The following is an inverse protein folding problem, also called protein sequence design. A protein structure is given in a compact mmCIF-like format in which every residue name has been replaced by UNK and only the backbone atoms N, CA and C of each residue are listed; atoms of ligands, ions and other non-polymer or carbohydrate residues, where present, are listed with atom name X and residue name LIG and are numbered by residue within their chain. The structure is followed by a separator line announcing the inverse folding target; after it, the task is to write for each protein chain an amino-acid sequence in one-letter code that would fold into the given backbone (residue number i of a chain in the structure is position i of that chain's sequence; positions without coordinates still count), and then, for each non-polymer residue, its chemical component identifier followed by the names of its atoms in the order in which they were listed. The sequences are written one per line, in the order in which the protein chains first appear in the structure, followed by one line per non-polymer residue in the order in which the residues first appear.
data_IF_093679597673
#
_entry.id   IF_093679597673
#
_cell.length_a   1.000
_cell.length_b   1.000
_cell.length_c   1.000
_cell.angle_alpha   90.00
_cell.angle_beta   90.00
_cell.angle_gamma   90.00
#
_symmetry.space_group_name_H-M   'P 1'
#
loop_
_entity.id
_entity.type
_entity.pdbx_description
1 polymer ?
#
# COMPACT_ATOMS: atom_id res chain seq x y z
N UNK A 1 -22.64 -18.53 30.87
CA UNK A 1 -22.32 -20.08 30.22
C UNK A 1 -22.90 -21.20 30.34
N UNK A 2 -23.82 -21.71 31.35
CA UNK A 2 -24.25 -22.63 31.86
C UNK A 2 -25.57 -22.48 31.95
N UNK A 3 -26.47 -22.10 31.47
CA UNK A 3 -27.51 -21.79 31.22
C UNK A 3 -28.14 -22.04 30.19
N UNK A 4 -27.30 -21.71 29.15
CA UNK A 4 -27.73 -21.48 27.41
C UNK A 4 -27.64 -23.04 26.89
N UNK A 5 -26.50 -23.66 27.58
CA UNK A 5 -26.44 -25.36 26.99
C UNK A 5 -27.68 -26.10 27.58
N UNK A 6 -28.22 -26.23 28.92
CA UNK A 6 -29.36 -26.22 29.32
C UNK A 6 -30.44 -26.00 28.54
N UNK A 7 -31.06 -24.71 28.31
CA UNK A 7 -31.88 -24.40 27.35
C UNK A 7 -32.16 -24.61 26.11
N UNK A 8 -30.68 -25.17 25.82
CA UNK A 8 -30.31 -25.83 24.43
C UNK A 8 -30.88 -27.47 24.32
N UNK A 9 -30.34 -27.74 25.25
CA UNK A 9 -30.77 -29.49 25.93
C UNK A 9 -31.98 -29.72 26.07
N UNK A 10 -33.00 -28.60 26.67
CA UNK A 10 -34.07 -28.86 27.17
C UNK A 10 -35.38 -28.52 25.81
N UNK A 11 -34.49 -27.47 24.77
CA UNK A 11 -35.48 -27.76 23.57
C UNK A 11 -35.30 -28.87 22.66
N UNK A 12 -34.26 -29.29 22.55
CA UNK A 12 -33.71 -30.46 21.66
C UNK A 12 -34.64 -31.68 22.44
N UNK A 13 -35.56 -32.09 23.26
CA UNK A 13 -35.93 -32.96 24.06
C UNK A 13 -37.44 -33.64 23.89
N UNK A 14 -37.87 -32.82 22.60
CA UNK A 14 -39.30 -33.17 22.99
C UNK A 14 -39.64 -34.13 21.57
N UNK A 15 -38.89 -35.21 21.41
CA UNK A 15 -39.06 -36.08 20.32
C UNK A 15 -37.29 -37.57 20.46
N UNK A 16 -36.69 -36.89 21.57
CA UNK A 16 -35.99 -38.48 21.33
C UNK A 16 -36.10 -39.51 22.26
N UNK A 17 -35.58 -40.57 21.88
CA UNK A 17 -35.91 -42.10 22.66
C UNK A 17 -34.84 -41.83 23.73
N UNK A 18 -35.00 -42.12 24.79
CA UNK A 18 -33.62 -42.39 26.16
C UNK A 18 -32.40 -43.18 25.45
N UNK A 19 -32.18 -43.64 24.41
CA UNK A 19 -31.10 -44.87 23.98
C UNK A 19 -30.36 -43.48 23.03
N UNK A 20 -31.39 -42.99 22.70
CA UNK A 20 -30.70 -41.88 21.70
C UNK A 20 -30.07 -40.96 22.41
N UNK A 21 -31.03 -40.41 23.87
CA UNK A 21 -30.15 -39.15 24.63
C UNK A 21 -28.81 -39.94 25.22
N UNK A 22 -28.76 -41.03 25.83
CA UNK A 22 -27.51 -41.18 26.13
C UNK A 22 -25.96 -41.48 24.86
N UNK A 23 -26.55 -41.58 24.01
CA UNK A 23 -25.56 -41.83 23.01
C UNK A 23 -25.06 -40.72 22.33
N UNK A 24 -25.97 -39.28 22.32
CA UNK A 24 -25.53 -38.17 22.63
C UNK A 24 -24.60 -37.92 23.21
N UNK A 25 -24.83 -38.06 24.64
CA UNK A 25 -24.49 -37.10 25.62
C UNK A 25 -22.65 -37.61 25.93
N UNK A 26 -22.73 -39.50 25.27
CA UNK A 26 -21.54 -39.86 25.15
C UNK A 26 -20.45 -39.13 24.06
N UNK A 27 -21.05 -38.79 22.85
CA UNK A 27 -20.48 -38.05 21.65
C UNK A 27 -20.36 -36.70 22.30
N UNK A 28 -20.92 -36.05 22.55
CA UNK A 28 -20.71 -34.56 22.82
C UNK A 28 -19.48 -34.06 23.85
N UNK A 29 -20.23 -35.25 25.17
CA UNK A 29 -19.09 -35.28 26.00
C UNK A 29 -16.88 -35.21 25.10
N UNK A 30 -17.20 -36.22 24.41
CA UNK A 30 -15.85 -36.69 23.46
C UNK A 30 -15.48 -35.31 22.90
N UNK A 31 -16.57 -35.06 21.90
CA UNK A 31 -16.04 -33.77 21.41
C UNK A 31 -15.65 -32.35 22.02
N UNK A 32 -16.43 -32.30 23.28
CA UNK A 32 -15.93 -31.00 23.97
C UNK A 32 -14.96 -31.46 24.55
N UNK A 33 -14.61 -32.62 25.24
CA UNK A 33 -12.98 -32.84 25.23
C UNK A 33 -11.72 -31.98 24.49
N UNK A 34 -11.87 -32.68 23.41
CA UNK A 34 -11.34 -32.43 22.10
C UNK A 34 -11.35 -30.73 22.24
N UNK A 35 -13.10 -30.26 21.83
CA UNK A 35 -12.41 -28.87 21.67
C UNK A 35 -11.88 -27.95 22.61
N UNK A 36 -11.47 -28.46 24.08
CA UNK A 36 -11.25 -28.00 25.55
C UNK A 36 -9.71 -28.18 25.06
N UNK A 37 -9.29 -29.65 24.39
CA UNK A 37 -7.80 -29.68 23.91
C UNK A 37 -7.04 -28.97 22.73
N UNK A 38 -8.08 -28.39 21.69
CA UNK A 38 -7.43 -27.47 21.00
C UNK A 38 -7.59 -26.41 20.85
N UNK A 39 -8.26 -25.56 21.79
CA UNK A 39 -7.86 -24.14 22.06
C UNK A 39 -6.65 -23.82 22.86
N UNK A 40 -6.26 -24.37 24.03
CA UNK A 40 -4.50 -24.33 24.32
C UNK A 40 -3.79 -24.34 23.58
N UNK A 41 -3.72 -25.72 22.26
CA UNK A 41 -3.01 -25.83 21.33
C UNK A 41 -2.67 -24.33 20.42
N UNK A 42 -3.72 -23.94 20.36
CA UNK A 42 -4.10 -23.03 19.46
C UNK A 42 -3.44 -21.62 19.65
N UNK A 43 -3.45 -21.55 21.18
CA UNK A 43 -2.92 -20.63 22.46
C UNK A 43 -1.49 -20.73 22.04
N UNK A 44 -0.57 -21.90 21.86
CA UNK A 44 0.78 -22.26 22.10
C UNK A 44 1.47 -22.16 21.14
N UNK A 45 0.08 -22.39 19.83
CA UNK A 45 1.13 -22.10 18.18
C UNK A 45 1.00 -20.61 17.99
N UNK A 46 -0.22 -19.96 18.44
CA UNK A 46 -0.06 -18.39 18.65
C UNK A 46 1.07 -17.69 18.93
N UNK A 47 1.51 -18.24 20.41
CA UNK A 47 2.51 -17.90 21.26
C UNK A 47 4.02 -17.89 20.88
N UNK A 48 4.31 -19.37 20.15
CA UNK A 48 5.16 -19.30 19.34
C UNK A 48 5.61 -18.26 17.83
N UNK A 49 4.22 -17.92 17.46
CA UNK A 49 4.71 -17.43 15.89
C UNK A 49 4.88 -16.17 16.70
N UNK A 50 4.13 -15.49 17.63
CA UNK A 50 4.63 -13.88 18.21
C UNK A 50 5.99 -14.17 18.76
N UNK A 51 6.17 -15.15 19.07
CA UNK A 51 7.94 -15.11 19.53
C UNK A 51 8.84 -15.32 18.42
N UNK A 52 8.67 -15.74 17.45
CA UNK A 52 9.28 -15.94 16.15
C UNK A 52 9.64 -14.65 15.51
N UNK A 53 8.04 -13.77 15.34
CA UNK A 53 7.99 -12.38 14.29
C UNK A 53 9.63 -11.35 15.14
N UNK A 54 9.86 -10.17 14.46
CA UNK A 54 10.83 -9.21 14.79
C UNK A 54 10.56 -8.50 15.63
N UNK A 55 11.18 -8.21 16.81
CA UNK A 55 11.21 -7.71 17.81
C UNK A 55 10.55 -6.41 17.93
N UNK A 56 10.47 -5.30 17.03
CA UNK A 56 10.08 -4.13 16.29
C UNK A 56 8.81 -4.32 16.15
N UNK A 57 8.03 -5.45 15.16
CA UNK A 57 7.00 -5.63 15.20
C UNK A 57 5.77 -6.19 16.43
N UNK A 58 6.66 -6.60 17.27
CA UNK A 58 5.85 -7.32 18.24
C UNK A 58 5.07 -5.85 19.01
N UNK A 59 6.05 -4.90 19.22
CA UNK A 59 5.15 -3.69 19.38
C UNK A 59 3.44 -3.15 18.89
N UNK A 60 3.94 -3.65 17.61
CA UNK A 60 2.67 -2.85 17.20
C UNK A 60 1.23 -3.97 17.20
N UNK A 61 1.59 -4.69 17.45
CA UNK A 61 0.15 -5.69 18.09
C UNK A 61 -0.70 -5.64 19.50
N UNK A 62 0.36 -5.07 20.20
CA UNK A 62 -0.16 -4.34 21.34
C UNK A 62 -0.86 -3.44 21.12
N UNK A 63 0.18 -2.14 20.33
CA UNK A 63 -0.81 -0.73 19.94
C UNK A 63 -2.43 -0.85 19.76
N UNK A 64 -3.17 0.06 20.40
CA UNK A 64 -4.17 -0.60 20.60
C UNK A 64 -4.56 0.99 19.61
N UNK A 65 -3.78 1.74 18.96
CA UNK A 65 -3.88 2.72 18.00
C UNK A 65 -4.64 2.14 16.84
N UNK A 66 -5.90 2.72 16.82
CA UNK A 66 -6.77 2.80 15.53
C UNK A 66 -5.83 3.07 14.27
N UNK A 67 -5.96 2.73 12.94
CA UNK A 67 -5.69 3.52 11.58
C UNK A 67 -6.04 4.74 11.34
N UNK A 68 -7.30 5.08 12.17
CA UNK A 68 -7.71 6.39 11.88
C UNK A 68 -6.89 7.67 12.58
N UNK A 69 -6.53 7.31 13.99
CA UNK A 69 -5.68 8.10 14.77
C UNK A 69 -4.32 8.32 13.91
N UNK A 70 -3.58 6.90 13.56
CA UNK A 70 -2.35 6.63 13.59
C UNK A 70 -2.28 7.74 11.75
N UNK A 71 -3.35 7.53 10.59
CA UNK A 71 -3.11 8.41 9.53
C UNK A 71 -3.02 9.94 10.25
N UNK A 72 -4.32 9.96 10.95
CA UNK A 72 -4.47 11.69 11.59
C UNK A 72 -2.55 12.06 12.38
N UNK A 73 -2.15 11.67 13.35
CA UNK A 73 -1.27 11.95 13.65
C UNK A 73 0.07 11.47 13.10
N UNK A 74 0.26 10.87 12.26
CA UNK A 74 1.17 10.98 10.73
C UNK A 74 0.95 12.13 9.95
N UNK A 75 -0.28 12.86 9.80
CA UNK A 75 -0.41 13.57 9.05
C UNK A 75 0.36 15.15 9.75
N UNK A 76 -0.46 15.48 11.22
CA UNK A 76 -0.35 16.42 11.94
C UNK A 76 1.53 16.37 12.66
N UNK A 77 2.12 15.19 12.51
CA UNK A 77 3.53 15.14 13.45
C UNK A 77 4.22 15.38 12.49
N UNK A 78 4.44 14.84 11.27
CA UNK A 78 5.25 14.92 9.88
C UNK A 78 5.54 15.87 9.35
N UNK A 79 7.07 16.24 8.99
CA UNK A 79 7.31 17.29 8.80
C UNK A 79 7.57 16.56 7.00
N UNK A 80 7.90 15.76 6.46
CA UNK A 80 8.23 15.24 4.89
C UNK A 80 6.89 15.18 4.47
N UNK A 81 6.73 15.84 3.26
CA UNK A 81 5.66 15.81 2.50
C UNK A 81 5.28 14.83 1.85
N UNK A 82 6.27 14.08 1.29
CA UNK A 82 5.58 12.29 1.00
C UNK A 82 4.99 11.60 2.23
N UNK A 83 5.06 11.39 3.71
CA UNK A 83 4.74 10.69 4.39
C UNK A 83 3.23 11.65 4.38
N UNK A 84 3.32 12.75 4.69
CA UNK A 84 1.75 13.46 4.56
C UNK A 84 1.11 13.10 3.26
N UNK A 85 1.70 13.26 2.01
CA UNK A 85 0.80 12.48 0.83
C UNK A 85 0.43 11.29 0.98
N UNK A 86 1.66 10.04 1.51
CA UNK A 86 0.96 9.03 1.59
C UNK A 86 -0.42 8.75 2.74
N UNK A 87 -0.32 9.54 3.42
CA UNK A 87 -1.43 9.57 4.75
C UNK A 87 -2.70 9.93 4.25
N UNK A 88 -2.80 10.83 3.05
CA UNK A 88 -3.72 11.22 2.55
C UNK A 88 -4.06 10.11 1.35
N UNK A 89 -3.24 9.25 0.73
CA UNK A 89 -3.42 8.34 -0.41
C UNK A 89 -4.50 6.91 0.45
N UNK A 90 -4.29 7.41 1.86
CA UNK A 90 -5.43 6.34 2.53
C UNK A 90 -6.80 7.03 2.61
N UNK A 91 -7.82 5.81 2.55
CA UNK A 91 -9.28 5.96 2.46
C UNK A 91 -9.56 7.13 3.00
N UNK A 92 -10.54 7.90 2.40
CA UNK A 92 -11.17 9.21 2.60
C UNK A 92 -11.54 9.47 4.39
N UNK A 93 -11.99 8.27 4.70
CA UNK A 93 -13.04 7.91 6.06
C UNK A 93 -11.70 8.00 7.14
N UNK A 94 -10.51 7.80 6.76
CA UNK A 94 -9.42 8.03 7.92
C UNK A 94 -9.03 9.63 8.14
N UNK A 95 -8.85 10.34 7.22
CA UNK A 95 -8.74 11.86 7.56
C UNK A 95 -9.99 13.18 7.48
N UNK A 96 -11.12 12.03 7.82
CA UNK A 96 -12.57 13.01 7.26
C UNK A 96 -11.99 14.00 8.60
N UNK A 97 -12.17 14.24 9.54
CA UNK A 97 -12.09 14.71 10.44
C UNK A 97 -10.78 16.17 10.65
N UNK A 98 -9.56 15.29 9.61
CA UNK A 98 -8.52 16.38 9.82
C UNK A 98 -8.77 16.94 7.87
N UNK A 99 -10.44 16.92 7.80
CA UNK A 99 -10.13 17.76 6.52
C UNK A 99 -9.52 19.61 6.34
N UNK A 100 -10.15 20.10 7.04
CA UNK A 100 -9.55 21.76 6.98
C UNK A 100 -8.51 21.59 6.69
N UNK A 101 -7.82 20.83 7.93
CA UNK A 101 -5.95 20.97 7.82
C UNK A 101 -5.36 20.65 6.62
N UNK A 102 -5.93 19.26 6.01
CA UNK A 102 -5.80 18.73 4.51
C UNK A 102 -6.02 19.98 3.47
N UNK A 103 -7.14 20.56 3.37
CA UNK A 103 -7.34 21.91 2.93
C UNK A 103 -6.41 22.52 2.60
N UNK A 104 -6.20 23.02 3.56
CA UNK A 104 -5.08 24.52 4.15
C UNK A 104 -3.72 23.76 3.52
N UNK A 105 -3.65 22.60 3.71
CA UNK A 105 -2.50 22.50 3.22
C UNK A 105 -1.74 21.59 1.78
N UNK A 106 -2.98 21.59 0.99
CA UNK A 106 -3.32 21.52 -0.32
C UNK A 106 -2.66 22.40 -0.54
N UNK A 107 -3.64 23.48 -0.53
CA UNK A 107 -4.03 25.25 -0.86
C UNK A 107 -2.56 25.80 -1.09
N UNK A 108 -2.13 26.18 -0.08
CA UNK A 108 -0.46 26.30 0.63
C UNK A 108 0.35 25.86 -0.23
N UNK A 109 0.73 25.00 -0.83
CA UNK A 109 1.95 24.39 -1.42
C UNK A 109 1.28 23.70 -2.62
N UNK A 110 0.11 23.55 -3.39
CA UNK A 110 -0.20 23.48 -4.69
C UNK A 110 0.53 24.12 -5.50
N UNK A 111 0.54 25.50 -5.76
CA UNK A 111 1.68 26.20 -6.78
C UNK A 111 3.21 25.49 -6.55
N UNK A 112 3.43 25.64 -5.48
CA UNK A 112 5.08 24.75 -5.23
C UNK A 112 5.39 23.33 -5.97
N UNK A 113 4.17 22.58 -5.78
CA UNK A 113 4.18 21.08 -5.90
C UNK A 113 4.24 20.92 -8.12
N UNK A 114 3.25 22.49 -8.36
CA UNK A 114 3.55 22.65 -10.14
C UNK A 114 4.77 22.67 -10.46
N UNK A 115 5.59 23.36 -9.61
CA UNK A 115 7.07 23.37 -10.20
C UNK A 115 7.73 22.84 -9.56
N UNK A 116 7.64 22.01 -8.80
CA UNK A 116 9.10 21.15 -8.26
C UNK A 116 8.79 19.85 -9.09
N UNK A 117 7.35 19.47 -9.06
CA UNK A 117 6.77 18.03 -9.29
C UNK A 117 7.23 16.96 -8.81
N UNK A 118 7.00 16.89 -7.80
CA UNK A 118 7.49 15.43 -6.74
C UNK A 118 6.81 14.06 -7.12
N UNK A 119 8.03 13.16 -7.10
CA UNK A 119 7.35 11.68 -7.59
C UNK A 119 6.45 11.42 -7.07
N UNK A 120 5.96 11.88 -5.58
CA UNK A 120 4.40 11.38 -5.31
C UNK A 120 2.85 11.77 -5.49
N UNK A 121 3.35 12.89 -6.18
CA UNK A 121 2.69 13.92 -7.30
C UNK A 121 1.96 13.42 -8.50
N UNK A 122 1.26 12.52 -8.60
CA UNK A 122 0.73 11.70 -9.49
C UNK A 122 -0.63 11.94 -9.91
N UNK A 123 -1.26 11.49 -11.07
CA UNK A 123 -2.98 11.26 -10.81
C UNK A 123 -3.90 10.93 -9.96
N UNK A 124 -2.84 9.47 -9.68
CA UNK A 124 -3.50 8.72 -8.34
C UNK A 124 -3.70 9.37 -7.22
N UNK A 125 -2.96 10.29 -6.76
CA UNK A 125 -2.71 10.97 -5.65
C UNK A 125 -3.98 11.97 -5.78
N UNK A 126 -4.09 13.00 -7.27
CA UNK A 126 -5.08 13.79 -7.57
C UNK A 126 -6.53 13.09 -7.41
N UNK A 127 -6.56 12.19 -8.40
CA UNK A 127 -7.62 11.37 -8.15
C UNK A 127 -8.16 11.39 -6.59
N UNK A 128 -7.82 10.87 -5.81
CA UNK A 128 -8.23 10.44 -4.70
C UNK A 128 -8.42 11.89 -3.93
N UNK A 129 -7.89 13.07 -3.99
CA UNK A 129 -8.25 14.20 -3.10
C UNK A 129 -9.86 14.65 -3.87
N UNK A 130 -10.89 15.30 -2.77
CA UNK A 130 -12.33 16.00 -3.30
C UNK A 130 -11.86 16.93 -4.42
N UNK A 131 -12.67 17.07 -5.19
CA UNK A 131 -12.63 18.15 -6.40
C UNK A 131 -12.61 19.44 -5.98
N UNK A 132 -13.13 20.00 -4.05
CA UNK A 132 -12.90 21.14 -3.44
C UNK A 132 -12.05 21.35 -2.77
N UNK A 133 -11.17 20.87 -3.24
CA UNK A 133 -9.70 20.84 -2.47
C UNK A 133 -8.38 21.30 -4.05
N UNK A 134 -8.84 21.17 -4.65
CA UNK A 134 -8.14 21.26 -6.20
C UNK A 134 -9.00 22.32 -6.51
N UNK A 135 -7.60 23.78 -6.72
CA UNK A 135 -8.05 25.26 -6.93
C UNK A 135 -8.10 25.13 -8.53
N UNK A 136 -7.70 24.19 -9.66
CA UNK A 136 -8.35 23.96 -10.91
C UNK A 136 -7.69 22.60 -11.44
N UNK A 137 -8.68 21.87 -11.36
CA UNK A 137 -8.92 20.29 -12.09
C UNK A 137 -8.12 20.60 -13.25
N UNK A 138 -8.33 21.02 -14.29
CA UNK A 138 -7.56 20.86 -15.37
C UNK A 138 -5.98 20.99 -15.35
N UNK A 139 -5.90 22.44 -14.76
CA UNK A 139 -4.51 22.62 -14.46
C UNK A 139 -3.31 21.25 -13.69
N UNK A 140 -4.05 20.82 -13.08
CA UNK A 140 -3.61 19.81 -12.14
C UNK A 140 -3.47 18.30 -12.76
N UNK A 141 -4.46 18.17 -14.12
CA UNK A 141 -4.24 17.20 -15.10
C UNK A 141 -2.91 17.66 -15.90
N UNK A 142 -2.97 18.99 -16.31
CA UNK A 142 -1.76 19.14 -17.18
C UNK A 142 -0.36 19.18 -16.81
N UNK A 143 -0.36 19.33 -14.99
CA UNK A 143 0.75 18.57 -14.37
C UNK A 143 1.46 17.61 -14.75
N UNK A 144 0.64 16.42 -14.23
CA UNK A 144 0.85 14.86 -14.48
C UNK A 144 0.83 14.81 -16.01
N UNK A 145 0.10 14.94 -17.05
CA UNK A 145 0.46 14.46 -18.06
C UNK A 145 1.78 15.51 -18.54
N UNK A 146 2.27 16.25 -17.92
CA UNK A 146 3.86 16.90 -18.31
C UNK A 146 4.65 16.11 -17.69
N UNK A 147 4.40 15.45 -16.62
CA UNK A 147 5.44 14.96 -15.34
C UNK A 147 5.68 13.45 -16.53
N UNK A 148 4.37 12.90 -16.61
CA UNK A 148 4.60 11.21 -17.49
C UNK A 148 5.41 11.40 -19.10
N UNK A 149 4.99 12.92 -19.49
CA UNK A 149 5.62 13.06 -20.77
C UNK A 149 6.91 13.24 -20.15
N UNK A 150 7.62 14.07 -19.29
CA UNK A 150 9.21 13.61 -18.78
C UNK A 150 10.01 12.40 -18.65
N UNK A 151 8.69 11.82 -18.14
CA UNK A 151 9.45 10.39 -17.22
C UNK A 151 9.33 9.17 -19.33
N UNK A 152 8.66 9.28 -19.98
CA UNK A 152 8.68 8.53 -21.15
C UNK A 152 10.30 9.64 -22.12
N UNK A 153 10.02 10.60 -21.88
CA UNK A 153 11.65 11.41 -22.10
C UNK A 153 12.73 10.95 -22.02
N UNK A 154 13.12 10.85 -20.28
CA UNK A 154 14.21 10.13 -19.82
C UNK A 154 15.12 9.22 -20.55
N UNK A 155 15.55 9.09 -21.56
CA UNK A 155 16.84 8.45 -22.51
C UNK A 155 17.08 7.08 -21.27
N UNK A 156 16.80 6.13 -21.53
CA UNK A 156 16.51 4.45 -20.68
C UNK A 156 18.43 4.65 -20.73
N UNK A 157 19.03 5.04 -19.70
CA UNK A 157 20.49 4.56 -19.87
C UNK A 157 20.89 3.10 -20.54
N UNK A 158 19.75 1.85 -21.33
CA UNK A 158 20.15 1.21 -22.11
C UNK A 158 20.03 2.00 -23.34
N UNK A 159 19.43 2.97 -23.81
CA UNK A 159 19.23 3.34 -25.50
C UNK A 159 20.95 4.14 -25.35
N UNK A 160 21.38 4.26 -24.27
CA UNK A 160 22.70 4.69 -24.28
C UNK A 160 23.86 4.05 -24.51
N UNK A 161 24.05 2.77 -24.14
CA UNK A 161 24.30 1.68 -24.14
C UNK A 161 24.65 0.48 -25.52
N UNK A 162 23.32 1.05 -26.22
CA UNK A 162 23.43 0.42 -27.54
C UNK A 162 23.85 1.06 -28.69
N UNK A 163 24.51 2.74 -28.22
CA UNK A 163 24.79 3.83 -29.39
C UNK A 163 26.58 3.53 -29.29
N UNK A 164 27.22 2.38 -29.05
CA UNK A 164 28.76 2.57 -28.44
C UNK A 164 29.60 1.29 -29.24
N UNK A 165 29.02 0.96 -30.29
CA UNK A 165 29.36 -0.18 -31.26
C UNK A 165 29.56 -0.09 -32.74
N UNK A 166 29.58 0.43 -33.64
CA UNK A 166 29.85 0.25 -34.93
C UNK A 166 31.36 1.03 -35.36
N UNK A 167 32.20 0.94 -35.69
CA UNK A 167 33.38 1.36 -36.13
C UNK A 167 33.64 2.19 -37.38
N UNK A 168 34.22 2.85 -37.59
CA UNK A 168 35.44 2.87 -38.59
C UNK A 168 35.47 1.90 -39.87
N UNK A 169 35.08 2.65 -40.79
CA UNK A 169 35.93 2.24 -42.55
C UNK A 169 35.76 3.23 -43.69
N UNK A 170 36.51 4.09 -43.61
CA UNK A 170 37.36 4.28 -44.62
C UNK A 170 35.94 4.90 -45.89
N UNK A 171 36.48 5.92 -46.42
CA UNK A 171 37.00 6.33 -47.76
C UNK A 171 36.17 7.96 -47.77
N UNK A 172 37.72 8.79 -47.98
CA UNK A 172 37.46 10.63 -48.33
C UNK A 172 38.87 10.66 -48.40
N UNK A 173 39.88 10.74 -49.50
CA UNK A 173 41.44 11.18 -49.49
C UNK A 173 40.95 11.84 -50.87
N UNK A 174 41.36 13.23 -50.87
CA UNK A 174 41.44 14.27 -51.36
C UNK A 174 42.38 14.02 -53.06
N UNK A 175 42.12 14.99 -53.53
CA UNK A 175 43.00 14.92 -55.19
C UNK A 175 44.33 15.26 -54.28
N UNK A 176 45.83 14.36 -55.36
CA UNK A 176 47.20 14.82 -55.48
C UNK A 176 46.98 15.29 -56.35
N UNK A 177 47.80 16.65 -56.48
CA UNK A 177 48.31 17.37 -58.09
C UNK A 177 49.48 16.09 -58.36
N UNK A 178 49.46 16.35 -59.38
CA UNK A 178 51.03 15.40 -60.30
C UNK A 178 51.36 16.51 -61.05
N UNK A 179 52.57 16.85 -61.45
CA UNK A 179 53.19 18.19 -61.83
C UNK A 179 53.80 17.05 -63.10
N UNK A 180 53.83 17.47 -64.03
CA UNK A 180 54.67 17.06 -65.71
C UNK A 180 55.72 16.07 -65.71
N UNK A 181 55.39 15.31 -66.76
CA UNK A 181 56.55 15.24 -67.78
C UNK A 181 56.60 13.56 -69.01
N UNK A 182 56.81 14.52 -70.33
CA UNK A 182 57.46 13.67 -71.46
C UNK A 182 57.21 12.76 -71.50
N UNK A 183 56.29 12.03 -72.78
CA UNK A 183 57.25 11.64 -73.85
C UNK A 183 56.23 10.98 -75.23
#
# INVERSE_FOLDING_TARGET
MPVAICLFANYSNRGTTPESQALFDSKVSRLTEVCISLLPLAVVLLGVLIKFMIKSYRQTLWSTMRAKDLTQTQFLESTAEDVKANAMRAHRRLWYDIRPQVKEWVEGNWERWKDERPDWFDAEFIGRLPPEFIPDLEDAMEAVVQQSSREKRRPSIASMAFKGEKGESSSAVLPVEVEEEEK
#
